data_IF_257753313885
#
_entry.id   IF_257753313885
#
_cell.length_a   1.000
_cell.length_b   1.000
_cell.length_c   1.000
_cell.angle_alpha   90.00
_cell.angle_beta   90.00
_cell.angle_gamma   90.00
#
_symmetry.space_group_name_H-M   'P 1'
#
loop_
_entity.id
_entity.type
_entity.pdbx_description
1 polymer ?
#
# COMPACT_ATOMS: atom_id res chain seq x y z
N UNK A 1 -28.51 -75.52 32.67
CA UNK A 1 -30.05 -75.47 32.08
C UNK A 1 -29.41 -74.20 31.18
N UNK A 2 -29.96 -73.77 30.51
CA UNK A 2 -29.38 -72.62 29.76
C UNK A 2 -30.54 -71.84 29.96
N UNK A 3 -30.28 -70.01 29.93
CA UNK A 3 -31.12 -69.34 28.86
C UNK A 3 -30.09 -67.77 29.83
N UNK A 4 -29.45 -67.64 28.51
CA UNK A 4 -30.14 -66.55 27.32
C UNK A 4 -30.60 -65.16 27.94
N UNK A 5 -29.91 -64.49 27.10
CA UNK A 5 -29.71 -63.06 26.10
C UNK A 5 -30.84 -61.94 27.67
N UNK A 6 -30.24 -60.58 27.35
CA UNK A 6 -30.53 -59.69 26.92
C UNK A 6 -29.75 -58.81 27.09
N UNK A 7 -29.19 -58.12 25.71
CA UNK A 7 -27.61 -56.76 25.03
C UNK A 7 -28.61 -55.25 26.04
N UNK A 8 -28.43 -54.58 25.93
CA UNK A 8 -28.47 -53.36 25.82
C UNK A 8 -27.13 -52.39 25.65
N UNK A 9 -26.31 -52.26 24.41
CA UNK A 9 -25.30 -51.82 24.23
C UNK A 9 -25.57 -49.89 24.17
N UNK A 10 -24.69 -49.51 24.88
CA UNK A 10 -24.72 -48.29 25.02
C UNK A 10 -24.26 -47.38 23.72
N UNK A 11 -24.37 -47.24 22.86
CA UNK A 11 -24.47 -46.37 21.84
C UNK A 11 -23.58 -44.61 22.12
N UNK A 12 -22.33 -45.44 22.45
CA UNK A 12 -21.26 -43.53 23.23
C UNK A 12 -21.13 -42.99 21.45
N UNK A 13 -22.40 -42.13 20.72
CA UNK A 13 -22.02 -41.68 19.64
C UNK A 13 -21.00 -40.32 19.87
N UNK A 14 -19.54 -40.76 19.43
CA UNK A 14 -18.52 -40.08 18.86
C UNK A 14 -19.06 -38.97 18.00
N UNK A 15 -18.90 -37.75 18.88
CA UNK A 15 -18.76 -36.80 17.54
C UNK A 15 -17.53 -36.37 17.56
N UNK A 16 -16.92 -36.78 17.08
CA UNK A 16 -15.58 -36.21 15.76
C UNK A 16 -15.91 -35.09 15.13
N UNK A 17 -15.41 -33.77 16.24
CA UNK A 17 -15.16 -32.78 15.57
C UNK A 17 -14.62 -32.13 14.69
N UNK A 18 -15.20 -32.01 14.00
CA UNK A 18 -14.66 -30.91 12.76
C UNK A 18 -13.93 -30.03 13.03
N UNK A 19 -12.59 -29.76 13.55
CA UNK A 19 -12.13 -28.86 13.86
C UNK A 19 -11.82 -28.40 12.69
N UNK A 20 -12.21 -27.36 11.76
CA UNK A 20 -12.18 -26.63 10.08
C UNK A 20 -11.11 -25.78 11.08
N UNK A 21 -9.51 -26.11 10.53
CA UNK A 21 -8.62 -24.74 10.90
C UNK A 21 -8.60 -24.04 9.99
N UNK A 22 -8.97 -22.82 10.25
CA UNK A 22 -9.03 -21.99 9.80
C UNK A 22 -7.76 -21.42 9.53
N UNK A 23 -7.05 -21.28 8.66
CA UNK A 23 -5.73 -20.93 8.30
C UNK A 23 -5.81 -19.67 8.01
N UNK A 24 -5.08 -19.10 8.85
CA UNK A 24 -5.09 -17.37 8.86
C UNK A 24 -4.76 -16.64 7.28
N UNK A 25 -5.37 -16.95 6.65
CA UNK A 25 -5.38 -15.89 5.82
C UNK A 25 -4.92 -14.73 6.27
N UNK A 26 -3.50 -14.61 5.82
CA UNK A 26 -2.86 -13.53 6.81
C UNK A 26 -2.89 -12.55 6.22
N UNK A 27 -3.67 -11.91 7.37
CA UNK A 27 -4.42 -10.99 7.79
C UNK A 27 -4.24 -9.61 6.43
N UNK A 28 -5.00 -9.77 5.00
CA UNK A 28 -4.47 -8.79 4.56
C UNK A 28 -4.80 -7.44 4.64
N UNK A 29 -4.17 -6.12 4.58
CA UNK A 29 -4.52 -4.61 4.94
C UNK A 29 -4.86 -4.40 3.65
N UNK A 30 -4.79 -4.68 2.66
CA UNK A 30 -5.44 -3.65 0.87
C UNK A 30 -6.72 -4.62 0.95
N UNK A 31 -7.24 -3.17 0.29
CA UNK A 31 -8.62 -3.22 0.16
C UNK A 31 -8.86 -2.72 -1.87
N UNK A 32 -9.45 -4.17 -2.19
CA UNK A 32 -9.29 -3.58 -3.55
C UNK A 32 -10.58 -2.43 -4.00
N UNK A 33 -10.16 -1.51 -5.48
CA UNK A 33 -10.73 -0.48 -5.22
C UNK A 33 -11.69 -0.42 -6.67
N UNK A 34 -11.59 -1.80 -7.23
CA UNK A 34 -12.69 -1.96 -8.52
C UNK A 34 -11.60 -1.49 -9.91
N UNK A 35 -10.36 -0.82 -9.95
CA UNK A 35 -9.86 -0.25 -11.03
C UNK A 35 -9.43 -1.45 -11.96
N UNK A 36 -9.43 -0.94 -12.98
CA UNK A 36 -8.87 -1.56 -14.37
C UNK A 36 -7.48 -2.29 -13.99
N UNK A 37 -7.23 -3.74 -14.27
CA UNK A 37 -5.82 -4.19 -14.41
C UNK A 37 -5.15 -4.29 -12.66
N UNK A 38 -6.32 -3.58 -11.92
CA UNK A 38 -6.04 -3.75 -10.17
C UNK A 38 -5.73 -5.59 -9.85
N UNK A 39 -4.48 -5.03 -9.13
CA UNK A 39 -4.25 -6.54 -7.76
C UNK A 39 -3.90 -6.52 -6.37
N UNK A 40 -4.32 -7.04 -5.78
CA UNK A 40 -3.55 -6.85 -4.27
C UNK A 40 -2.53 -7.63 -4.13
N UNK A 41 -1.89 -7.21 -3.96
CA UNK A 41 0.04 -7.90 -3.40
C UNK A 41 0.44 -7.60 -1.88
N UNK A 42 1.12 -7.96 -1.56
CA UNK A 42 2.13 -8.35 -0.55
C UNK A 42 3.63 -8.21 -1.48
N UNK A 43 4.33 -7.14 -1.34
CA UNK A 43 5.45 -7.07 -1.64
C UNK A 43 6.32 -6.65 -0.68
N UNK A 44 7.41 -7.04 -0.62
CA UNK A 44 8.73 -7.12 0.57
C UNK A 44 10.42 -6.15 -0.83
N UNK A 45 10.71 -5.34 -0.29
CA UNK A 45 11.29 -4.81 -0.90
C UNK A 45 12.33 -3.40 -0.01
N UNK A 46 13.21 -2.70 -0.65
CA UNK A 46 14.02 -1.61 0.10
C UNK A 46 13.77 -0.34 -0.54
N UNK A 47 13.37 0.37 0.41
CA UNK A 47 12.41 1.75 -0.05
C UNK A 47 13.64 2.75 -0.83
N UNK A 48 13.51 2.98 -1.87
CA UNK A 48 14.71 3.54 -2.64
C UNK A 48 13.74 4.88 -3.24
N UNK A 49 15.01 5.81 -4.00
CA UNK A 49 14.92 7.23 -4.45
C UNK A 49 14.56 6.39 -6.46
N UNK A 50 13.28 6.39 -6.50
CA UNK A 50 13.43 5.67 -7.79
C UNK A 50 14.44 6.01 -9.05
N UNK A 51 14.87 7.26 -9.56
CA UNK A 51 15.83 8.27 -10.31
C UNK A 51 17.05 7.64 -9.84
N UNK A 52 17.36 7.47 -8.54
CA UNK A 52 18.39 7.04 -7.99
C UNK A 52 18.79 5.47 -8.44
N UNK A 53 17.68 4.16 -7.90
CA UNK A 53 18.00 2.86 -8.31
C UNK A 53 17.71 2.94 -9.81
N UNK A 54 17.17 3.54 -10.76
CA UNK A 54 17.68 3.87 -12.46
C UNK A 54 19.14 4.02 -12.67
N UNK A 55 19.46 4.86 -11.89
CA UNK A 55 20.53 5.14 -12.80
C UNK A 55 21.42 4.91 -12.14
N UNK A 56 22.10 4.44 -11.00
CA UNK A 56 23.07 3.88 -10.17
C UNK A 56 23.05 2.70 -9.99
N UNK A 57 21.44 1.91 -10.39
CA UNK A 57 21.64 0.78 -9.82
C UNK A 57 21.35 0.15 -8.69
N UNK A 58 22.31 -0.47 -8.29
CA UNK A 58 22.62 -1.31 -6.86
C UNK A 58 24.68 -0.94 -6.44
N UNK A 59 24.88 0.37 -7.54
CA UNK A 59 26.43 0.52 -7.17
C UNK A 59 26.35 1.54 -6.74
N UNK A 60 27.47 1.55 -5.39
CA UNK A 60 27.66 3.09 -4.63
C UNK A 60 28.51 3.41 -5.36
N UNK A 61 29.36 2.99 -6.08
CA UNK A 61 30.71 3.94 -6.85
C UNK A 61 30.52 4.31 -7.72
N UNK A 62 29.04 4.47 -8.27
CA UNK A 62 28.75 5.16 -9.54
C UNK A 62 28.82 6.25 -9.74
N UNK A 63 29.38 6.98 -10.60
CA UNK A 63 30.27 8.52 -10.90
C UNK A 63 29.09 9.61 -10.36
N UNK A 64 28.13 9.42 -10.31
CA UNK A 64 26.97 10.61 -10.07
C UNK A 64 25.90 10.27 -8.70
N UNK A 65 26.74 8.65 -7.95
CA UNK A 65 26.24 8.45 -6.39
C UNK A 65 25.79 9.48 -5.15
N UNK A 66 26.74 10.83 -5.42
CA UNK A 66 26.60 12.33 -5.00
C UNK A 66 25.03 12.84 -4.89
N UNK A 67 24.98 12.65 -6.47
CA UNK A 67 23.14 13.11 -6.82
C UNK A 67 22.45 12.07 -6.33
N UNK A 68 22.49 11.18 -5.44
CA UNK A 68 21.40 10.42 -4.38
C UNK A 68 21.49 10.17 -3.25
N UNK A 69 20.99 11.47 -2.18
CA UNK A 69 20.97 11.63 -0.91
C UNK A 69 20.48 10.53 -0.01
N UNK A 70 21.19 10.16 1.05
CA UNK A 70 21.10 9.19 2.12
C UNK A 70 19.47 8.84 2.75
N UNK A 71 18.96 10.17 2.68
CA UNK A 71 17.66 9.96 2.99
C UNK A 71 16.18 9.94 1.81
N UNK A 72 16.76 9.90 0.90
CA UNK A 72 16.43 9.91 -0.59
C UNK A 72 15.25 10.93 -0.93
N UNK A 73 15.75 12.42 -0.43
CA UNK A 73 15.72 13.47 -0.58
C UNK A 73 14.97 14.34 0.28
N UNK A 74 14.41 13.49 1.10
CA UNK A 74 13.97 14.16 2.56
C UNK A 74 12.45 14.04 2.26
N UNK A 75 11.49 13.07 1.59
CA UNK A 75 10.07 13.48 0.83
C UNK A 75 9.84 14.30 -0.67
N UNK A 76 10.67 14.61 -0.90
CA UNK A 76 10.89 15.91 -2.17
C UNK A 76 11.47 14.68 -3.73
N UNK A 77 11.54 13.61 -3.44
CA UNK A 77 11.90 12.66 -4.36
C UNK A 77 10.76 11.71 -4.32
N UNK A 78 10.37 10.99 -6.04
CA UNK A 78 9.77 9.97 -6.36
C UNK A 78 10.37 8.89 -5.39
N UNK A 79 9.83 8.15 -4.69
CA UNK A 79 10.06 6.73 -3.78
C UNK A 79 9.57 5.40 -4.67
N UNK A 80 10.41 4.45 -4.34
CA UNK A 80 9.78 2.98 -4.89
C UNK A 80 9.94 2.06 -3.96
N UNK A 81 9.88 0.69 -4.23
CA UNK A 81 10.45 -0.15 -4.25
C UNK A 81 11.14 -1.10 -4.88
N UNK A 82 12.76 -1.42 -4.57
CA UNK A 82 13.14 -2.30 -5.01
C UNK A 82 13.09 -3.99 -4.48
N UNK A 83 12.53 -4.52 -5.03
CA UNK A 83 12.39 -6.32 -4.35
C UNK A 83 13.63 -6.94 -4.43
N UNK A 84 13.68 -7.71 -3.95
CA UNK A 84 14.78 -8.68 -4.14
C UNK A 84 15.44 -9.49 -5.18
N UNK A 85 14.41 -9.33 -6.28
CA UNK A 85 14.37 -9.92 -7.52
C UNK A 85 14.96 -8.73 -8.43
N UNK A 86 15.36 -7.39 -7.99
CA UNK A 86 15.64 -6.78 -8.97
C UNK A 86 14.67 -6.34 -9.52
N UNK A 87 13.27 -6.18 -8.98
CA UNK A 87 12.55 -5.49 -9.77
C UNK A 87 11.63 -4.09 -9.07
N UNK A 88 11.84 -2.86 -10.02
CA UNK A 88 11.34 -1.32 -9.44
C UNK A 88 10.22 -1.68 -9.32
N UNK A 89 9.46 -1.11 -8.26
CA UNK A 89 7.95 -0.48 -8.24
C UNK A 89 7.80 0.91 -7.60
N UNK A 90 7.50 2.16 -8.66
CA UNK A 90 7.41 3.34 -8.14
C UNK A 90 6.69 3.25 -7.67
N UNK A 91 6.11 3.67 -6.41
CA UNK A 91 5.32 3.77 -5.22
C UNK A 91 4.50 5.46 -5.41
N UNK A 92 3.57 5.61 -6.34
CA UNK A 92 2.71 6.60 -6.72
C UNK A 92 1.62 7.15 -6.40
N UNK A 93 0.58 5.74 -5.54
CA UNK A 93 -0.42 6.50 -4.51
C UNK A 93 -0.87 5.70 -3.43
N UNK A 94 -1.07 6.49 -2.39
CA UNK A 94 -0.93 5.57 -1.26
C UNK A 94 -2.79 5.66 -0.70
N UNK A 95 -3.15 5.35 0.61
CA UNK A 95 -4.56 5.26 0.99
C UNK A 95 -5.32 6.28 0.94
N UNK A 96 -4.97 7.56 1.12
CA UNK A 96 -4.78 8.66 1.27
C UNK A 96 -5.63 9.10 -0.25
N UNK A 97 -6.58 8.72 -0.54
CA UNK A 97 -7.21 9.09 -1.81
C UNK A 97 -6.38 9.54 -2.97
N UNK A 98 -5.21 8.55 -3.60
CA UNK A 98 -4.29 8.46 -4.39
C UNK A 98 -3.28 9.37 -4.39
N UNK A 99 -3.39 9.47 -3.10
CA UNK A 99 -1.98 11.42 -2.31
C UNK A 99 -0.87 10.02 -1.18
N UNK A 100 0.10 10.84 -1.21
CA UNK A 100 0.96 10.61 -0.14
C UNK A 100 1.89 9.56 -0.28
N UNK A 101 2.14 8.31 -0.69
CA UNK A 101 3.22 7.29 -0.91
C UNK A 101 4.23 7.72 -0.99
N UNK A 102 4.77 8.84 -1.00
CA UNK A 102 6.17 9.22 -1.18
C UNK A 102 6.23 9.92 0.29
N UNK A 103 5.75 10.15 1.01
CA UNK A 103 5.48 10.35 2.50
C UNK A 103 5.43 9.38 3.33
N UNK A 104 4.46 9.11 2.58
CA UNK A 104 4.11 7.07 3.74
C UNK A 104 5.73 6.43 3.77
N UNK A 105 6.39 6.47 2.63
CA UNK A 105 7.54 5.83 2.53
C UNK A 105 9.20 6.53 2.87
N UNK A 106 8.68 7.59 2.93
CA UNK A 106 10.19 8.52 3.17
C UNK A 106 10.79 8.10 4.50
N UNK A 107 10.04 7.99 5.62
CA UNK A 107 11.11 7.49 6.74
C UNK A 107 11.63 6.08 6.59
N UNK A 108 11.07 5.21 5.73
CA UNK A 108 11.93 3.96 5.80
C UNK A 108 12.68 3.79 4.42
N UNK A 109 13.69 5.53 4.21
CA UNK A 109 14.62 5.21 3.01
C UNK A 109 15.43 4.32 3.52
N UNK A 110 15.93 3.58 2.42
CA UNK A 110 16.84 2.51 2.43
C UNK A 110 16.54 1.18 3.05
N UNK A 111 15.90 1.07 3.77
CA UNK A 111 15.26 -0.51 4.38
C UNK A 111 14.33 -1.05 4.11
N UNK A 112 14.61 -2.30 4.32
CA UNK A 112 13.15 -3.17 3.88
C UNK A 112 12.20 -2.95 4.44
N UNK A 113 10.95 -3.24 3.95
CA UNK A 113 9.34 -3.30 4.17
C UNK A 113 8.78 -3.63 3.19
N UNK A 114 7.72 -4.60 3.80
CA UNK A 114 6.38 -5.25 3.44
C UNK A 114 5.44 -4.26 3.00
N UNK A 115 5.01 -3.60 1.90
CA UNK A 115 3.79 -2.96 1.17
C UNK A 115 2.62 -4.24 1.21
N UNK A 116 1.66 -4.16 1.58
CA UNK A 116 0.42 -4.30 1.36
C UNK A 116 -0.25 -3.40 0.87
N UNK A 117 -0.69 -3.52 -0.22
CA UNK A 117 -1.58 -2.94 -1.20
C UNK A 117 -1.83 -3.09 -2.81
N UNK A 118 -2.43 -2.39 -3.38
CA UNK A 118 -2.73 -2.91 -5.08
C UNK A 118 -1.69 -2.07 -6.15
N UNK A 119 -1.02 -3.51 -7.07
CA UNK A 119 -0.66 -3.16 -8.15
C UNK A 119 -0.99 -3.03 -9.15
N UNK A 120 -1.79 -1.87 -9.92
CA UNK A 120 -2.03 -1.48 -11.34
C UNK A 120 -0.76 -1.75 -11.85
N UNK A 121 -1.50 -2.82 -13.12
CA UNK A 121 -0.43 -2.31 -14.54
C UNK A 121 -0.79 -3.20 -15.61
N UNK A 122 -1.02 -2.39 -16.56
CA UNK A 122 -1.19 -2.27 -17.72
C UNK A 122 0.09 -2.19 -18.86
N UNK A 123 -0.11 -2.01 -19.88
CA UNK A 123 1.07 -1.88 -20.73
C UNK A 123 1.80 -0.51 -20.99
N UNK A 124 1.45 -0.10 -20.44
CA UNK A 124 1.17 1.95 -20.88
C UNK A 124 2.24 2.13 -19.10
N UNK A 125 1.88 1.52 -18.17
CA UNK A 125 2.42 1.51 -16.78
C UNK A 125 2.30 0.70 -15.66
N UNK A 126 3.45 0.74 -14.86
CA UNK A 126 2.46 -0.12 -13.74
C UNK A 126 2.79 0.92 -12.24
N UNK A 127 1.83 0.95 -11.57
CA UNK A 127 1.61 1.72 -10.21
C UNK A 127 1.94 0.89 -8.79
N UNK A 128 2.56 1.03 -7.89
CA UNK A 128 1.98 0.20 -6.75
C UNK A 128 1.00 1.32 -6.01
N UNK A 129 0.42 1.18 -5.26
CA UNK A 129 -0.45 1.86 -4.22
C UNK A 129 -0.43 1.56 -2.94
N UNK A 130 0.26 2.12 -1.80
CA UNK A 130 0.77 1.47 -0.73
C UNK A 130 -0.61 1.87 0.19
N UNK A 131 -1.34 0.83 0.48
CA UNK A 131 -2.42 0.77 2.13
C UNK A 131 -1.61 0.82 2.90
N UNK A 132 -0.74 -0.37 3.05
CA UNK A 132 -0.40 -0.35 4.52
C UNK A 132 1.38 -0.63 4.21
N UNK A 133 1.82 -1.07 5.60
CA UNK A 133 3.59 -1.26 4.96
C UNK A 133 3.83 -1.80 6.81
N UNK A 134 5.11 -2.90 6.71
CA UNK A 134 5.53 -3.15 8.30
C UNK A 134 7.00 -3.42 7.85
N UNK A 135 7.63 -2.84 8.80
CA UNK A 135 9.33 -3.75 8.90
C UNK A 135 9.56 -4.73 9.52
N UNK A 136 8.93 -5.40 10.29
CA UNK A 136 8.63 -6.55 10.92
C UNK A 136 7.91 -7.14 10.44
N UNK A 137 8.00 -8.69 9.67
CA UNK A 137 7.18 -9.90 9.81
C UNK A 137 6.35 -10.11 10.84
N UNK A 138 6.55 -9.79 12.02
CA UNK A 138 5.39 -10.15 12.87
C UNK A 138 4.67 -9.29 13.53
N UNK A 139 5.15 -8.24 13.10
CA UNK A 139 4.41 -6.89 13.27
C UNK A 139 3.33 -6.93 12.51
N UNK A 140 2.16 -6.37 13.12
CA UNK A 140 1.03 -5.31 12.15
C UNK A 140 0.97 -4.50 11.18
N UNK A 141 -0.05 -4.74 10.08
CA UNK A 141 0.37 -3.43 9.09
C UNK A 141 0.17 -2.02 9.94
N UNK A 142 0.86 -0.99 9.29
CA UNK A 142 0.77 0.38 9.50
C UNK A 142 -0.33 0.83 8.38
N UNK A 143 -1.29 1.74 8.61
CA UNK A 143 -1.71 2.57 7.31
C UNK A 143 -1.07 3.47 6.71
N UNK A 144 -1.40 3.59 5.00
CA UNK A 144 -0.17 4.32 4.78
C UNK A 144 -1.03 5.60 4.46
N UNK A 145 -1.20 6.59 5.44
CA UNK A 145 -1.81 7.40 5.53
C UNK A 145 -1.18 8.70 6.66
N UNK A 146 -0.12 8.40 6.57
CA UNK A 146 0.60 10.35 7.03
C UNK A 146 0.38 11.07 6.32
N UNK A 147 0.64 11.11 5.16
CA UNK A 147 -0.22 12.37 4.28
C UNK A 147 -1.88 12.61 4.84
N UNK A 148 -2.44 12.54 5.06
CA UNK A 148 -4.01 13.14 5.70
C UNK A 148 -3.89 13.50 7.23
N UNK A 149 -2.32 12.89 7.96
CA UNK A 149 -2.50 13.59 9.15
C UNK A 149 -1.63 14.54 9.36
N UNK A 150 -0.45 14.84 8.15
CA UNK A 150 0.35 15.88 8.03
C UNK A 150 -0.35 17.07 6.98
N UNK A 151 -1.64 16.80 6.42
CA UNK A 151 -2.49 17.94 5.36
C UNK A 151 -3.13 18.41 6.68
N UNK A 152 -4.14 17.83 7.58
CA UNK A 152 -4.64 18.12 9.04
C UNK A 152 -3.90 19.00 9.96
N UNK A 153 -2.71 18.78 9.79
CA UNK A 153 -2.14 19.59 10.66
C UNK A 153 -1.78 21.10 10.40
N UNK A 154 -2.45 21.54 8.89
CA UNK A 154 -1.54 22.51 8.58
C UNK A 154 -2.83 22.93 8.15
N UNK A 155 -3.79 22.46 7.26
CA UNK A 155 -5.00 22.76 7.02
C UNK A 155 -6.52 22.65 8.08
N UNK A 156 -6.16 22.08 8.90
CA UNK A 156 -7.35 21.43 9.69
C UNK A 156 -8.12 20.35 9.31
N UNK A 157 -9.21 19.66 9.91
CA UNK A 157 -9.79 18.60 9.74
C UNK A 157 -10.73 18.63 8.68
N UNK A 158 -10.88 18.02 7.79
CA UNK A 158 -11.91 17.64 6.93
C UNK A 158 -12.66 16.30 6.51
N UNK A 159 -13.49 16.46 5.93
CA UNK A 159 -14.16 14.85 5.33
C UNK A 159 -13.48 14.26 4.14
N UNK A 160 -13.64 15.43 2.98
CA UNK A 160 -12.52 15.33 2.07
C UNK A 160 -11.42 16.32 1.83
N UNK A 161 -10.05 15.91 2.03
CA UNK A 161 -9.37 16.63 2.04
C UNK A 161 -8.88 17.45 0.87
N UNK A 162 -9.02 16.57 -0.12
CA UNK A 162 -8.83 17.30 -1.54
C UNK A 162 -9.66 18.29 -2.00
N UNK A 163 -11.27 17.93 -1.35
CA UNK A 163 -11.98 19.31 -1.47
C UNK A 163 -11.82 20.44 -0.49
N UNK A 164 -11.70 20.36 0.71
CA UNK A 164 -10.66 21.71 1.90
C UNK A 164 -9.28 22.13 1.44
N UNK A 165 -8.43 21.43 0.75
CA UNK A 165 -7.21 21.78 -0.20
C UNK A 165 -7.09 23.00 -0.64
N UNK A 166 -6.21 24.15 0.08
CA UNK A 166 -6.02 25.61 -0.45
C UNK A 166 -5.47 25.71 -1.65
N UNK A 167 -4.41 24.83 -1.84
CA UNK A 167 -4.26 24.93 -3.54
C UNK A 167 -4.70 23.92 -4.50
N UNK A 168 -5.62 22.88 -4.55
CA UNK A 168 -6.96 22.24 -4.82
C UNK A 168 -8.16 23.33 -5.50
N UNK A 169 -8.24 23.97 -4.41
CA UNK A 169 -9.17 25.43 -4.43
C UNK A 169 -8.95 26.55 -5.03
N UNK A 170 -7.35 27.07 -5.49
CA UNK A 170 -6.35 27.65 -6.18
C UNK A 170 -6.63 27.43 -7.43
N UNK A 171 -6.28 26.33 -7.73
CA UNK A 171 -6.31 25.53 -9.32
C UNK A 171 -7.50 25.55 -9.70
N UNK A 172 -8.61 25.20 -9.16
CA UNK A 172 -9.86 25.41 -9.88
C UNK A 172 -10.45 26.63 -9.72
N UNK A 173 -9.94 27.98 -9.19
CA UNK A 173 -9.82 29.53 -9.39
C UNK A 173 -9.63 30.01 -10.47
N UNK A 174 -7.89 29.14 -10.91
CA UNK A 174 -7.55 29.52 -11.86
C UNK A 174 -7.65 29.03 -13.24
N UNK A 175 -8.27 27.68 -12.99
CA UNK A 175 -8.04 26.84 -14.12
C UNK A 175 -9.86 26.30 -14.24
N UNK A 176 -10.26 26.18 -13.36
CA UNK A 176 -11.57 25.53 -13.62
C UNK A 176 -11.81 24.48 -13.12
N UNK A 177 -12.75 23.54 -12.89
CA UNK A 177 -13.02 22.32 -12.34
C UNK A 177 -12.59 20.90 -13.46
N UNK A 178 -12.40 21.54 -14.69
CA UNK A 178 -11.68 20.50 -15.02
C UNK A 178 -10.15 20.66 -15.66
N UNK A 179 -9.46 22.00 -15.36
CA UNK A 179 -7.94 22.18 -15.37
C UNK A 179 -7.84 23.12 -16.45
N UNK A 180 -9.17 23.67 -17.12
CA UNK A 180 -8.87 24.06 -18.57
C UNK A 180 -9.91 25.47 -18.30
N UNK A 181 -9.06 26.09 -18.48
CA UNK A 181 -9.22 27.85 -18.27
C UNK A 181 -10.70 28.02 -19.34
N UNK A 182 -12.11 28.28 -18.90
CA UNK A 182 -13.33 28.65 -19.37
C UNK A 182 -13.72 27.19 -19.99
N UNK A 183 -13.66 26.00 -19.51
CA UNK A 183 -14.50 25.16 -19.87
C UNK A 183 -15.58 25.05 -18.92
N UNK A 184 -16.40 24.74 -18.79
CA UNK A 184 -17.76 24.70 -17.45
C UNK A 184 -18.22 23.19 -17.42
N UNK A 185 -18.64 22.75 -16.52
CA UNK A 185 -19.23 21.31 -16.89
C UNK A 185 -20.58 22.33 -17.12
N UNK A 186 -21.53 20.98 -17.66
CA UNK A 186 -22.71 20.11 -18.76
C UNK A 186 -23.69 20.82 -17.46
N UNK A 187 -24.70 21.22 -16.86
CA UNK A 187 -25.68 21.66 -16.25
C UNK A 187 -26.61 20.66 -16.24
#
# INVERSE_FOLDING_TARGET
MIQTETRTRYAIAALAGLAILAAPHGARAAEAWGIEHEREVKLTGKVVDLLCALRIGSDPKAADAKDCPPDCGGGRRQLGLLTGAGKLHPAVKANADFAGATVDLAPYCGRTVEVDGLLIANPAATLLMVQALRTDPKAAFVKADRFLADWARQNGKAEEWFRADPKVKAAIAADGVFGIRGLEPKP
#
